data_IF_156975315255
#
_entry.id   IF_156975315255
#
_cell.length_a   1.000
_cell.length_b   1.000
_cell.length_c   1.000
_cell.angle_alpha   90.00
_cell.angle_beta   90.00
_cell.angle_gamma   90.00
#
_symmetry.space_group_name_H-M   'P 1'
#
loop_
_entity.id
_entity.type
_entity.pdbx_description
1 polymer ?
#
# COMPACT_ATOMS: atom_id res chain seq x y z
N UNK A 1 67.01 -27.95 17.79
CA UNK A 1 65.47 -27.49 18.11
C UNK A 1 65.33 -25.97 18.10
N UNK A 2 64.91 -25.06 16.98
CA UNK A 2 64.56 -23.97 16.22
C UNK A 2 62.96 -24.14 16.86
N UNK A 3 62.64 -22.93 17.57
CA UNK A 3 61.18 -22.30 17.73
C UNK A 3 60.90 -21.25 17.09
N UNK A 4 59.76 -21.04 16.48
CA UNK A 4 59.70 -20.10 15.65
C UNK A 4 58.40 -19.23 15.93
N UNK A 5 59.23 -17.78 16.43
CA UNK A 5 58.02 -16.90 16.73
C UNK A 5 56.88 -16.22 15.23
N UNK A 6 55.96 -16.26 15.28
CA UNK A 6 54.89 -15.42 14.96
C UNK A 6 54.03 -14.33 15.37
N UNK A 7 54.62 -13.53 15.36
CA UNK A 7 54.09 -12.44 15.58
C UNK A 7 52.55 -11.74 14.62
N UNK A 8 50.95 -12.20 15.65
CA UNK A 8 50.23 -11.52 15.12
C UNK A 8 49.61 -9.95 14.67
N UNK A 9 50.28 -9.65 13.37
CA UNK A 9 49.75 -8.16 13.99
C UNK A 9 48.03 -7.77 13.65
N UNK A 10 48.13 -6.93 14.77
CA UNK A 10 46.45 -6.27 15.23
C UNK A 10 46.05 -5.09 14.46
N UNK A 11 45.47 -5.46 13.44
CA UNK A 11 44.97 -3.99 12.78
C UNK A 11 43.13 -3.75 13.07
N UNK A 12 43.85 -2.36 13.68
CA UNK A 12 42.62 -1.57 14.65
C UNK A 12 41.83 -1.15 12.68
N UNK A 13 40.46 -1.11 12.88
CA UNK A 13 39.36 -0.33 12.28
C UNK A 13 39.22 0.57 13.02
N UNK A 14 38.84 1.97 12.29
CA UNK A 14 38.73 3.16 12.78
C UNK A 14 37.04 2.70 12.64
N UNK A 15 35.79 3.23 13.56
CA UNK A 15 34.66 3.29 13.58
C UNK A 15 34.30 4.41 13.44
N UNK A 16 34.46 5.26 12.09
CA UNK A 16 33.60 6.56 11.94
C UNK A 16 31.94 6.41 12.42
N UNK A 17 31.70 7.02 13.36
CA UNK A 17 30.16 7.41 13.91
C UNK A 17 29.73 8.74 13.05
N UNK A 18 28.96 8.19 12.27
CA UNK A 18 27.96 9.03 11.67
C UNK A 18 26.43 9.32 12.22
N UNK A 19 27.04 10.47 13.11
CA UNK A 19 25.77 11.08 13.58
C UNK A 19 24.35 11.22 12.85
N UNK A 20 23.30 10.66 12.84
CA UNK A 20 22.29 10.54 12.40
C UNK A 20 21.73 11.90 12.87
N UNK A 21 21.14 12.67 12.08
CA UNK A 21 20.21 13.97 12.70
C UNK A 21 18.95 13.63 12.88
N UNK A 22 18.61 13.15 13.67
CA UNK A 22 17.05 12.53 14.05
C UNK A 22 15.99 13.88 14.59
N UNK A 23 15.64 14.17 13.06
CA UNK A 23 14.28 15.26 13.58
C UNK A 23 13.76 14.16 13.79
N UNK A 24 12.57 14.63 15.03
CA UNK A 24 11.53 13.78 15.46
C UNK A 24 10.61 13.53 14.34
N UNK A 25 10.08 12.21 14.18
CA UNK A 25 9.23 11.79 12.54
C UNK A 25 8.54 11.52 13.71
N UNK A 26 7.11 11.81 13.15
CA UNK A 26 5.75 12.03 13.48
C UNK A 26 5.12 10.90 13.06
N UNK A 27 4.65 10.01 13.90
CA UNK A 27 3.11 8.98 13.58
C UNK A 27 2.03 9.14 13.26
N UNK A 28 1.33 9.38 12.11
CA UNK A 28 0.25 9.38 11.45
C UNK A 28 -0.87 9.03 11.67
N UNK A 29 -1.88 8.92 11.96
CA UNK A 29 -3.31 8.14 11.71
C UNK A 29 -3.01 7.81 10.20
N UNK A 30 -3.64 7.07 9.11
CA UNK A 30 -3.65 6.89 8.05
C UNK A 30 -4.54 5.79 7.80
N UNK A 31 -6.18 6.71 7.38
CA UNK A 31 -7.36 5.66 7.67
C UNK A 31 -7.68 5.32 6.22
N UNK A 32 -8.06 4.46 5.99
CA UNK A 32 -8.73 3.56 4.62
C UNK A 32 -9.80 2.99 4.96
N UNK A 33 -10.88 3.33 3.89
CA UNK A 33 -12.21 2.12 4.67
C UNK A 33 -12.65 1.67 3.04
N UNK A 34 -13.45 0.79 2.72
CA UNK A 34 -14.12 -0.33 2.05
C UNK A 34 -15.08 -0.62 2.56
N UNK A 35 -16.22 0.33 1.34
CA UNK A 35 -17.77 0.39 1.66
C UNK A 35 -18.46 -0.65 0.37
N UNK A 36 -19.19 -0.97 1.21
CA UNK A 36 -20.04 -1.62 0.07
C UNK A 36 -21.34 -0.42 -0.24
N UNK A 37 -21.45 -0.34 -1.92
CA UNK A 37 -21.86 0.13 -2.58
C UNK A 37 -23.27 0.16 -2.59
N UNK A 38 -24.53 1.08 -2.82
CA UNK A 38 -26.16 0.78 -2.27
C UNK A 38 -26.69 -0.09 -3.84
N UNK A 39 -26.07 0.50 -4.83
CA UNK A 39 -26.71 0.17 -5.65
C UNK A 39 -27.10 -1.50 -5.94
N UNK A 40 -25.48 -2.03 -6.27
CA UNK A 40 -24.82 -3.58 -6.21
C UNK A 40 -24.14 -3.91 -4.78
N UNK A 41 -25.01 -4.09 -3.70
CA UNK A 41 -24.41 -4.68 -2.72
C UNK A 41 -23.35 -5.48 -2.26
N UNK A 42 -22.43 -5.72 -1.96
CA UNK A 42 -21.69 -6.71 -1.18
C UNK A 42 -22.07 -6.63 0.02
N UNK A 43 -22.21 -8.15 0.55
CA UNK A 43 -22.51 -8.92 1.94
C UNK A 43 -21.81 -8.43 3.09
N UNK A 44 -20.83 -8.72 2.57
CA UNK A 44 -19.24 -8.78 3.40
C UNK A 44 -18.19 -8.11 2.86
N UNK A 45 -17.53 -7.01 3.88
CA UNK A 45 -16.32 -6.74 3.06
C UNK A 45 -15.42 -7.16 4.77
N UNK A 46 -14.11 -7.81 4.39
CA UNK A 46 -13.04 -7.55 5.83
C UNK A 46 -11.34 -7.62 4.90
N UNK A 47 -10.87 -7.11 5.52
CA UNK A 47 -9.16 -6.42 5.12
C UNK A 47 -8.51 -7.42 6.32
N UNK A 48 -7.12 -8.12 5.70
CA UNK A 48 -6.39 -8.76 6.48
C UNK A 48 -4.82 -8.34 6.09
N UNK A 49 -4.68 -8.03 7.43
CA UNK A 49 -2.97 -7.50 7.31
C UNK A 49 -2.12 -8.37 6.75
N UNK A 50 -1.29 -8.31 6.28
CA UNK A 50 -0.18 -9.68 5.78
C UNK A 50 1.36 -9.51 5.98
N UNK A 51 1.63 -8.44 7.55
CA UNK A 51 2.50 -8.27 7.33
C UNK A 51 4.05 -7.78 7.12
N UNK A 52 3.24 -7.72 5.43
CA UNK A 52 4.31 -7.69 4.60
C UNK A 52 3.96 -5.47 3.68
N UNK A 53 4.87 -4.75 3.86
CA UNK A 53 5.04 -3.52 3.97
C UNK A 53 6.31 -2.92 2.84
N UNK A 54 6.26 -1.55 2.65
CA UNK A 54 7.31 -0.80 2.57
C UNK A 54 7.27 0.54 3.37
N UNK A 55 7.85 0.77 3.68
CA UNK A 55 8.14 2.75 4.22
C UNK A 55 9.45 3.57 3.79
N UNK A 56 9.40 4.74 3.58
CA UNK A 56 10.06 5.65 3.80
C UNK A 56 11.33 5.13 4.35
N UNK A 57 12.73 5.37 4.39
CA UNK A 57 13.49 5.26 5.17
C UNK A 57 13.66 6.31 6.55
N UNK A 58 13.63 5.92 7.92
CA UNK A 58 13.54 6.85 9.00
C UNK A 58 12.19 7.41 9.36
N UNK A 59 11.17 6.64 8.07
CA UNK A 59 9.73 6.85 9.21
C UNK A 59 9.15 5.81 10.11
N UNK A 60 8.85 6.05 10.85
CA UNK A 60 8.14 4.96 11.56
C UNK A 60 6.72 4.59 11.02
N UNK A 61 6.51 3.50 11.74
CA UNK A 61 5.37 2.64 11.67
C UNK A 61 5.14 1.56 12.82
N UNK A 62 3.93 1.86 13.32
CA UNK A 62 3.31 1.60 14.95
C UNK A 62 2.27 0.99 14.91
N UNK A 63 2.23 0.14 13.86
CA UNK A 63 1.36 -1.07 13.63
C UNK A 63 0.01 -0.58 12.43
N UNK A 64 -1.05 -1.37 11.99
CA UNK A 64 -1.45 -1.46 10.86
C UNK A 64 -3.02 -2.04 11.67
N UNK A 65 -3.87 -1.33 12.16
CA UNK A 65 -5.20 -1.92 12.67
C UNK A 65 -6.06 -1.95 11.93
N UNK A 66 -6.94 -3.19 12.01
CA UNK A 66 -7.93 -3.42 11.10
C UNK A 66 -9.16 -3.80 11.57
N UNK A 67 -10.15 -3.51 11.33
CA UNK A 67 -11.70 -3.93 11.84
C UNK A 67 -12.57 -4.03 10.47
N UNK A 68 -13.07 -5.32 9.69
CA UNK A 68 -13.86 -5.48 8.11
C UNK A 68 -12.71 -4.92 7.73
N UNK A 69 -13.74 -3.82 7.11
CA UNK A 69 -12.83 -3.05 5.57
C UNK A 69 -12.48 -1.92 5.93
N UNK A 70 -12.26 -1.31 7.32
CA UNK A 70 -11.52 -0.28 7.89
C UNK A 70 -10.08 -0.73 8.51
N UNK A 71 -9.72 -0.04 7.62
CA UNK A 71 -7.92 0.21 7.90
C UNK A 71 -7.09 1.45 8.65
N UNK A 72 -6.47 1.35 9.29
CA UNK A 72 -5.77 2.41 10.20
C UNK A 72 -3.90 2.07 10.26
N UNK A 73 -3.31 2.63 9.48
CA UNK A 73 -2.02 2.44 9.42
C UNK A 73 -0.80 3.72 10.05
N UNK A 74 -0.59 3.13 11.53
CA UNK A 74 0.05 4.37 12.58
C UNK A 74 1.02 4.62 11.48
N UNK A 75 1.96 5.55 10.93
CA UNK A 75 2.56 5.28 9.76
C UNK A 75 3.44 6.81 9.63
N UNK A 76 4.66 7.22 9.08
CA UNK A 76 5.25 8.63 8.95
C UNK A 76 4.64 8.97 7.48
N UNK A 77 4.62 10.08 7.17
CA UNK A 77 4.16 10.94 5.67
C UNK A 77 5.35 11.39 5.24
N UNK A 78 5.94 11.02 4.94
CA UNK A 78 7.48 11.57 3.83
C UNK A 78 7.37 10.56 2.04
N UNK A 79 7.23 11.52 0.99
CA UNK A 79 7.40 10.41 -0.21
C UNK A 79 8.51 10.51 -0.62
N UNK A 80 8.90 9.06 -1.41
CA UNK A 80 9.60 8.33 -1.54
C UNK A 80 9.85 7.55 -2.75
N UNK A 81 10.40 7.59 -3.78
CA UNK A 81 10.80 7.43 -5.05
C UNK A 81 10.37 5.44 -5.02
N UNK A 82 11.81 5.13 -3.95
CA UNK A 82 11.94 3.95 -3.66
C UNK A 82 10.77 3.12 -3.42
N UNK A 83 9.90 3.66 -2.78
CA UNK A 83 8.65 2.90 -2.12
C UNK A 83 7.75 2.50 -3.02
N UNK A 84 7.44 3.88 -3.89
CA UNK A 84 6.61 3.98 -5.41
C UNK A 84 6.87 2.63 -6.23
N UNK A 85 8.10 3.01 -6.36
CA UNK A 85 8.67 1.47 -7.45
C UNK A 85 8.42 0.46 -6.82
N UNK A 86 8.76 0.27 -5.45
CA UNK A 86 8.51 -0.90 -4.70
C UNK A 86 6.81 -1.62 -5.08
N UNK A 87 6.34 -0.46 -4.47
CA UNK A 87 4.43 -0.79 -5.18
C UNK A 87 4.45 -1.13 -6.58
N UNK A 88 4.67 -0.48 -7.28
CA UNK A 88 4.74 -0.38 -9.07
C UNK A 88 5.22 -2.11 -9.41
N UNK A 89 6.45 -2.20 -8.54
CA UNK A 89 7.32 -3.73 -9.13
C UNK A 89 5.78 -4.76 -8.75
N UNK A 90 6.10 -4.78 -7.63
CA UNK A 90 4.89 -5.71 -6.96
C UNK A 90 3.65 -5.94 -7.58
N UNK A 91 2.98 -4.91 -8.54
CA UNK A 91 2.09 -5.10 -9.16
C UNK A 91 2.61 -4.97 -11.34
N UNK A 92 3.67 -5.49 -11.14
CA UNK A 92 4.27 -5.90 -12.43
C UNK A 92 4.95 -4.68 -13.26
N UNK A 93 4.40 -2.99 -12.47
CA UNK A 93 4.56 -2.09 -13.53
C UNK A 93 3.32 -2.18 -14.10
N UNK A 94 2.19 -3.04 -13.94
CA UNK A 94 0.94 -2.52 -14.97
C UNK A 94 -0.19 -1.58 -14.25
N UNK A 95 -0.25 -0.75 -15.10
CA UNK A 95 -1.21 0.13 -14.70
C UNK A 95 -2.65 -0.09 -14.28
N UNK A 96 -3.11 -1.17 -15.20
CA UNK A 96 -4.37 -1.76 -15.34
C UNK A 96 -4.21 -2.70 -13.69
N UNK A 97 -3.66 -2.43 -12.72
CA UNK A 97 -3.25 -3.46 -11.45
C UNK A 97 -3.62 -2.36 -10.59
N UNK A 98 -3.65 -1.23 -10.31
CA UNK A 98 -3.95 -0.17 -10.06
C UNK A 98 -4.78 1.26 -10.23
N UNK A 99 -4.91 1.26 -9.34
CA UNK A 99 -6.34 2.87 -8.49
C UNK A 99 -5.76 3.22 -7.76
N UNK A 100 -5.73 4.89 -8.48
CA UNK A 100 -5.31 5.94 -7.38
C UNK A 100 -6.53 6.45 -7.39
N UNK A 101 -7.06 6.86 -5.78
CA UNK A 101 -8.07 7.44 -6.04
C UNK A 101 -7.70 8.89 -5.75
N UNK A 102 -8.49 10.19 -6.67
CA UNK A 102 -8.51 11.31 -6.83
C UNK A 102 -7.17 11.16 -7.41
N UNK A 103 -6.47 10.48 -8.32
CA UNK A 103 -4.91 10.08 -8.96
C UNK A 103 -5.90 10.82 -10.90
N UNK A 104 -5.13 11.74 -11.01
CA UNK A 104 -5.33 11.72 -13.09
C UNK A 104 -4.26 10.57 -13.29
N UNK A 105 -2.96 10.50 -12.41
CA UNK A 105 -2.22 9.31 -12.68
C UNK A 105 -2.16 8.28 -12.27
N UNK A 106 -1.67 7.39 -13.45
CA UNK A 106 -1.56 5.86 -14.03
C UNK A 106 -0.86 4.99 -12.62
N UNK A 107 0.24 5.82 -12.26
CA UNK A 107 0.80 5.08 -10.95
C UNK A 107 1.17 6.23 -10.31
N UNK A 108 1.67 5.34 -8.72
CA UNK A 108 2.35 7.11 -8.34
C UNK A 108 3.77 7.35 -8.01
N UNK A 109 4.40 8.52 -8.37
CA UNK A 109 5.28 8.69 -8.27
C UNK A 109 6.29 8.51 -7.24
N UNK A 110 5.71 8.69 -5.85
CA UNK A 110 5.98 9.26 -4.44
C UNK A 110 5.06 8.39 -3.62
N UNK A 111 5.71 7.79 -2.91
CA UNK A 111 4.44 7.03 -1.85
C UNK A 111 5.39 7.63 -0.12
N UNK A 112 4.17 7.17 0.50
CA UNK A 112 4.78 7.15 1.89
C UNK A 112 5.04 6.24 2.14
N UNK A 113 4.08 4.74 1.93
CA UNK A 113 4.31 3.76 2.12
C UNK A 113 3.21 3.01 1.47
N UNK A 114 3.75 1.36 1.58
CA UNK A 114 2.46 0.71 0.96
C UNK A 114 2.30 -0.63 2.11
N UNK A 115 1.29 -0.96 2.52
CA UNK A 115 0.86 -2.84 2.72
C UNK A 115 0.05 -3.52 1.81
N UNK A 116 0.16 -4.35 2.14
CA UNK A 116 -0.23 -5.92 1.79
C UNK A 116 -0.98 -6.23 2.72
N UNK A 117 -2.17 -7.09 2.36
CA UNK A 117 -3.22 -7.83 2.90
C UNK A 117 -3.99 -8.54 1.64
N UNK A 118 -4.97 -9.17 2.62
CA UNK A 118 -6.37 -9.68 1.98
C UNK A 118 -7.20 -9.23 2.04
N UNK A 119 -7.92 -9.11 0.90
CA UNK A 119 -9.51 -8.16 0.63
C UNK A 119 -10.10 -9.38 0.28
N UNK A 120 -11.22 -9.88 1.58
CA UNK A 120 -12.32 -10.75 1.34
C UNK A 120 -13.69 -10.11 0.91
N UNK A 121 -14.25 -10.38 -0.11
CA UNK A 121 -15.28 -9.59 -0.37
C UNK A 121 -16.54 -10.95 -0.63
N UNK A 122 -17.42 -10.94 0.12
CA UNK A 122 -18.38 -12.40 0.17
C UNK A 122 -17.81 -13.71 -0.01
N UNK A 123 -16.67 -13.42 0.59
CA UNK A 123 -16.27 -15.07 0.93
C UNK A 123 -14.98 -14.72 0.02
N UNK A 124 -14.84 -14.35 -1.08
CA UNK A 124 -13.57 -14.42 -2.50
C UNK A 124 -13.16 -13.37 -1.91
N UNK A 125 -11.63 -14.37 -2.41
CA UNK A 125 -10.08 -13.57 -1.46
C UNK A 125 -9.51 -12.92 -2.39
N UNK A 126 -8.99 -11.61 -2.44
CA UNK A 126 -7.93 -11.03 -3.44
C UNK A 126 -6.69 -10.69 -2.36
N UNK A 127 -5.34 -10.87 -3.14
CA UNK A 127 -4.23 -10.30 -2.06
C UNK A 127 -4.15 -8.69 -3.01
N UNK A 128 -4.05 -7.23 -1.87
CA UNK A 128 -4.39 -6.34 -2.63
C UNK A 128 -3.22 -5.55 -1.98
N UNK A 129 -2.71 -4.22 -2.41
CA UNK A 129 -1.59 -3.54 -2.06
C UNK A 129 -2.86 -2.13 -1.57
N UNK A 130 -2.34 -1.94 -0.28
CA UNK A 130 -3.15 -0.25 0.01
C UNK A 130 -1.84 0.42 0.28
N UNK A 131 -1.71 1.78 -0.73
CA UNK A 131 -0.63 2.99 -0.50
C UNK A 131 -1.36 4.18 -0.69
N UNK A 132 -0.42 4.94 -0.05
CA UNK A 132 -0.51 5.92 0.20
C UNK A 132 0.32 6.81 0.04
N UNK A 133 0.27 7.96 -1.31
CA UNK A 133 0.51 9.20 -1.89
C UNK A 133 0.97 10.09 -1.03
N UNK A 134 2.00 10.58 -1.63
CA UNK A 134 2.41 11.70 -0.96
C UNK A 134 2.26 12.83 -1.72
N UNK A 135 1.28 13.58 -1.70
CA UNK A 135 0.41 14.87 -2.48
C UNK A 135 -0.10 16.11 -1.12
N UNK A 136 -0.65 17.08 -1.57
CA UNK A 136 -1.39 17.73 -0.66
C UNK A 136 -2.27 17.00 -0.13
N UNK A 137 -2.98 16.09 -0.69
CA UNK A 137 -3.94 15.19 -0.20
C UNK A 137 -3.50 13.78 0.60
N UNK A 138 -2.82 13.08 0.61
CA UNK A 138 -1.83 11.86 0.60
C UNK A 138 -2.26 10.78 0.15
N UNK A 139 -3.15 11.27 -0.93
CA UNK A 139 -4.32 10.02 -1.85
C UNK A 139 -4.22 8.32 -1.62
N UNK A 140 -5.38 8.19 -1.97
CA UNK A 140 -4.63 6.23 -1.53
C UNK A 140 -4.31 5.86 -2.80
N UNK A 141 -3.88 4.91 -2.53
CA UNK A 141 -3.56 3.63 -3.71
C UNK A 141 -4.37 2.34 -4.11
N UNK A 142 -4.87 1.87 -4.44
CA UNK A 142 -5.47 0.62 -4.46
C UNK A 142 -4.80 -0.44 -5.24
N UNK A 143 -4.07 -2.05 -5.26
CA UNK A 143 -3.42 -2.71 -6.30
C UNK A 143 -3.49 -3.75 -5.86
N UNK A 144 -4.26 -4.48 -7.27
CA UNK A 144 -4.03 -5.86 -7.25
C UNK A 144 -3.90 -6.59 -8.50
N UNK A 145 -2.90 -7.89 -8.48
CA UNK A 145 -2.69 -8.86 -9.79
C UNK A 145 -3.90 -9.39 -10.52
N UNK A 146 -4.66 -9.56 -9.79
CA UNK A 146 -6.23 -9.90 -9.78
C UNK A 146 -6.86 -8.72 -10.69
N UNK A 147 -6.55 -7.12 -10.63
CA UNK A 147 -7.17 -6.15 -10.79
C UNK A 147 -7.10 -6.22 -12.25
N UNK A 148 -8.52 -5.76 -12.78
CA UNK A 148 -7.97 -5.22 -14.64
C UNK A 148 -8.56 -3.65 -14.57
N UNK A 149 -8.32 -3.29 -15.54
CA UNK A 149 -8.94 -2.01 -15.79
C UNK A 149 -8.97 -0.52 -14.86
N UNK A 150 -8.15 -1.09 -14.22
CA UNK A 150 -7.03 -0.26 -13.06
C UNK A 150 -6.66 1.73 -13.60
N UNK A 151 -6.69 2.95 -13.04
CA UNK A 151 -7.08 3.91 -13.70
C UNK A 151 -5.15 4.13 -14.87
N UNK A 152 -5.92 5.02 -16.03
CA UNK A 152 -6.39 6.17 -15.72
C UNK A 152 -8.15 6.24 -16.21
N UNK A 153 -9.30 5.17 -16.13
CA UNK A 153 -10.15 4.41 -15.83
C UNK A 153 -10.72 4.17 -14.06
N UNK A 154 -11.76 4.83 -13.49
CA UNK A 154 -12.42 5.36 -12.13
C UNK A 154 -12.47 4.40 -11.46
N UNK A 155 -12.05 3.28 -11.66
CA UNK A 155 -12.70 1.92 -11.12
C UNK A 155 -11.58 1.04 -11.14
N UNK A 156 -11.82 -0.13 -11.00
CA UNK A 156 -10.36 -1.43 -10.96
C UNK A 156 -11.64 -2.96 -10.79
N UNK A 157 -11.56 -3.62 -11.44
CA UNK A 157 -12.13 -5.10 -11.51
C UNK A 157 -11.44 -5.93 -10.96
N UNK A 158 -11.85 -6.55 -9.82
CA UNK A 158 -11.35 -7.72 -9.37
C UNK A 158 -11.78 -8.77 -10.05
N UNK A 159 -11.19 -9.85 -10.49
CA UNK A 159 -11.61 -11.19 -10.58
C UNK A 159 -11.24 -12.72 -10.06
N UNK A 160 -12.09 -13.32 -8.97
CA UNK A 160 -11.53 -14.29 -8.37
C UNK A 160 -11.17 -15.44 -8.67
N UNK A 161 -10.68 -16.57 -8.48
CA UNK A 161 -10.62 -17.58 -8.94
C UNK A 161 -11.55 -18.60 -9.68
N UNK A 162 -12.75 -17.98 -9.24
CA UNK A 162 -13.70 -19.04 -9.99
C UNK A 162 -14.42 -18.06 -10.97
N UNK A 163 -13.67 -16.86 -11.14
CA UNK A 163 -14.49 -16.02 -12.31
C UNK A 163 -15.24 -14.94 -11.97
N UNK A 164 -15.51 -14.81 -10.26
CA UNK A 164 -16.55 -13.73 -9.93
C UNK A 164 -15.86 -12.56 -10.22
N UNK A 165 -16.42 -11.13 -10.21
CA UNK A 165 -15.74 -10.04 -11.02
C UNK A 165 -16.78 -9.09 -9.87
N UNK A 166 -15.99 -8.56 -8.91
CA UNK A 166 -16.49 -7.16 -8.41
C UNK A 166 -15.47 -6.05 -8.70
N UNK A 167 -16.79 -4.53 -8.67
CA UNK A 167 -15.92 -3.08 -9.08
C UNK A 167 -15.36 -2.68 -7.78
N UNK A 168 -14.18 -2.14 -7.91
CA UNK A 168 -14.04 -1.47 -6.33
C UNK A 168 -13.99 0.51 -7.74
N UNK A 169 -14.43 1.25 -6.92
CA UNK A 169 -14.34 2.38 -7.50
C UNK A 169 -14.33 3.64 -6.17
N UNK A 170 -14.36 4.82 -7.14
CA UNK A 170 -13.96 6.38 -6.05
C UNK A 170 -15.48 6.73 -6.06
N UNK A 171 -16.60 6.74 -5.58
CA UNK A 171 -17.62 8.45 -5.62
C UNK A 171 -16.85 9.44 -5.48
N UNK A 172 -16.60 10.51 -6.58
CA UNK A 172 -16.11 11.74 -5.97
C UNK A 172 -16.80 12.76 -5.52
N UNK A 173 -18.29 12.72 -5.07
CA UNK A 173 -19.20 13.21 -4.41
C UNK A 173 -19.00 12.81 -3.38
N UNK A 174 -18.80 11.06 -2.34
CA UNK A 174 -18.35 11.47 -1.12
C UNK A 174 -17.51 12.51 -0.61
N UNK A 175 -17.82 13.18 0.92
CA UNK A 175 -17.13 14.03 1.39
C UNK A 175 -15.58 13.47 1.46
N UNK A 176 -15.50 12.69 1.62
CA UNK A 176 -13.85 11.49 1.80
C UNK A 176 -13.48 11.21 0.98
N UNK A 177 -13.41 11.39 -0.11
CA UNK A 177 -12.65 10.60 -1.36
C UNK A 177 -11.47 10.19 -1.49
N UNK A 178 -10.67 11.00 -0.85
CA UNK A 178 -9.17 10.48 -1.12
C UNK A 178 -9.07 8.68 -0.17
N UNK A 179 -10.09 8.24 1.09
CA UNK A 179 -9.93 7.16 2.16
C UNK A 179 -10.50 6.38 1.99
N UNK A 180 -11.12 6.27 0.90
CA UNK A 180 -11.90 4.73 1.00
C UNK A 180 -12.18 4.55 -0.64
N UNK A 181 -12.52 3.19 -0.64
CA UNK A 181 -13.61 3.10 -2.22
C UNK A 181 -14.55 2.03 -1.88
N UNK A 182 -15.33 2.41 -2.54
CA UNK A 182 -16.87 1.28 -3.05
C UNK A 182 -16.40 0.07 -3.54
N UNK A 183 -17.30 -0.96 -3.05
CA UNK A 183 -17.33 -2.16 -4.19
C UNK A 183 -18.56 -2.49 -3.92
N UNK A 184 -18.55 -3.22 -5.82
CA UNK A 184 -19.88 -3.50 -5.92
C UNK A 184 -19.93 -4.76 -6.38
N UNK A 185 -20.60 -5.46 -6.31
CA UNK A 185 -21.00 -7.46 -6.57
C UNK A 185 -21.79 -7.32 -8.17
N UNK A 186 -20.52 -6.51 -9.08
CA UNK A 186 -20.60 -6.50 -10.42
C UNK A 186 -19.55 -6.05 -10.96
N UNK A 187 -19.20 -5.97 -12.39
CA UNK A 187 -18.63 -5.46 -13.25
C UNK A 187 -18.58 -3.98 -13.27
N UNK A 188 -17.69 -3.32 -13.03
CA UNK A 188 -17.40 -2.25 -13.24
C UNK A 188 -18.30 -1.61 -14.95
N UNK A 189 -19.14 -0.49 -14.35
CA UNK A 189 -19.82 -0.26 -15.99
C UNK A 189 -18.55 1.01 -16.52
N UNK A 190 -18.38 0.87 -17.86
CA UNK A 190 -17.99 1.34 -18.56
C UNK A 190 -18.03 3.11 -18.75
#
# INVERSE_FOLDING_TARGET
MKCNSKNILFLSTLLSSFAMNTHAVTVHDNKFNFYSDSINPVQSINFTYSDQYDITGGQPLDGVYVSGGYVDVKAGRKGSQPVANSFNGNLQNMDAHMLGLESASSKPYTLNFWIKGILTINGDSFPVYLAQGHNTKNNWWIGSLSGSDGKPSKHMNLTSDNGHVYCIEQDPNHPDATDYAFIEDAKCSE
#
